data_IF_061384992038
#
_entry.id   IF_061384992038
#
_cell.length_a   1.000
_cell.length_b   1.000
_cell.length_c   1.000
_cell.angle_alpha   90.00
_cell.angle_beta   90.00
_cell.angle_gamma   90.00
#
_symmetry.space_group_name_H-M   'P 1'
#
loop_
_entity.id
_entity.type
_entity.pdbx_description
1 polymer ?
#
# COMPACT_ATOMS: atom_id res chain seq x y z
N UNK A 1 3.40 22.82 18.06
CA UNK A 1 2.13 21.76 17.83
C UNK A 1 2.33 20.74 17.69
N UNK A 2 2.93 20.17 18.72
CA UNK A 2 2.94 18.34 17.89
C UNK A 2 2.15 17.63 17.80
N UNK A 3 1.95 17.11 16.75
CA UNK A 3 0.86 16.22 16.03
C UNK A 3 0.93 15.01 17.20
N UNK A 4 -0.30 14.89 17.54
CA UNK A 4 -0.98 13.49 18.46
C UNK A 4 -0.40 12.54 17.79
N UNK A 5 -0.24 10.96 18.78
CA UNK A 5 0.56 10.02 17.91
C UNK A 5 -0.66 9.04 16.98
N UNK A 6 -1.70 9.79 16.74
CA UNK A 6 -2.72 9.17 16.29
C UNK A 6 -2.78 9.37 14.87
N UNK A 7 -2.30 9.55 13.95
CA UNK A 7 -2.52 10.34 12.79
C UNK A 7 -1.68 10.07 11.06
N UNK A 8 -0.49 9.40 11.74
CA UNK A 8 -0.10 8.71 10.29
C UNK A 8 -0.24 7.52 9.73
N UNK A 9 0.13 7.78 8.20
CA UNK A 9 -0.46 6.86 7.23
C UNK A 9 0.80 6.68 6.88
N UNK A 10 0.92 5.02 6.98
CA UNK A 10 2.38 4.44 5.68
C UNK A 10 1.74 4.60 4.24
N UNK A 11 3.16 5.19 4.05
CA UNK A 11 2.77 4.71 2.42
C UNK A 11 3.51 3.82 1.82
N UNK A 12 3.46 2.98 1.51
CA UNK A 12 4.15 1.52 0.85
C UNK A 12 3.95 1.82 -0.49
N UNK A 13 4.71 1.70 -1.32
CA UNK A 13 5.12 2.43 -2.87
C UNK A 13 6.28 1.72 -3.45
N UNK A 14 6.27 1.40 -4.88
CA UNK A 14 7.67 1.49 -5.28
C UNK A 14 8.61 2.92 -5.90
N UNK A 15 9.77 2.76 -5.78
CA UNK A 15 10.79 4.54 -5.61
C UNK A 15 11.02 4.15 -7.25
N UNK A 16 10.76 2.92 -8.11
CA UNK A 16 11.40 2.51 -9.17
C UNK A 16 10.45 3.24 -10.66
N UNK A 17 9.59 3.77 -10.22
CA UNK A 17 8.65 4.15 -11.55
C UNK A 17 8.58 5.35 -11.24
N UNK A 18 9.13 6.50 -12.17
CA UNK A 18 8.59 8.11 -11.81
C UNK A 18 7.13 8.48 -11.92
N UNK A 19 6.54 7.55 -12.50
CA UNK A 19 5.35 8.17 -12.39
C UNK A 19 4.03 7.45 -11.43
N UNK A 20 4.63 6.24 -10.74
CA UNK A 20 4.18 5.85 -9.46
C UNK A 20 4.71 6.96 -8.39
N UNK A 21 5.85 7.04 -8.41
CA UNK A 21 6.03 8.05 -7.23
C UNK A 21 5.45 9.29 -7.77
N UNK A 22 5.18 10.04 -8.72
CA UNK A 22 4.80 11.37 -8.84
C UNK A 22 2.93 11.09 -8.37
N UNK A 23 2.62 9.86 -8.73
CA UNK A 23 0.90 9.86 -8.29
C UNK A 23 1.27 9.28 -6.58
N UNK A 24 2.31 8.85 -6.01
CA UNK A 24 1.91 8.44 -4.73
C UNK A 24 2.45 10.29 -3.77
N UNK A 25 3.69 10.94 -4.56
CA UNK A 25 3.85 12.12 -3.90
C UNK A 25 2.57 13.54 -3.79
N UNK A 26 2.32 13.13 -5.33
CA UNK A 26 0.57 14.09 -5.15
C UNK A 26 -0.21 13.55 -4.72
N UNK A 27 -0.60 12.01 -3.96
CA UNK A 27 -1.78 12.01 -3.07
C UNK A 27 -1.01 12.21 -1.27
N UNK A 28 0.43 12.29 -1.42
CA UNK A 28 1.18 12.63 0.18
C UNK A 28 0.69 14.12 0.62
N UNK A 29 0.95 15.19 -0.76
CA UNK A 29 0.75 16.94 -0.70
C UNK A 29 -0.86 16.73 -0.38
N UNK A 30 -1.67 16.28 -1.06
CA UNK A 30 -3.31 16.50 -0.50
C UNK A 30 -3.56 15.70 0.81
N UNK A 31 -3.45 15.05 1.04
CA UNK A 31 -3.39 14.45 2.90
C UNK A 31 -3.06 15.00 3.69
N UNK A 32 -1.64 15.15 3.17
CA UNK A 32 -1.01 16.51 4.10
C UNK A 32 -1.82 18.29 4.30
N UNK A 33 -2.15 17.91 2.97
CA UNK A 33 -2.92 19.77 2.59
C UNK A 33 -4.55 19.66 3.17
N UNK A 34 -5.35 18.51 3.12
CA UNK A 34 -6.90 18.60 3.38
C UNK A 34 -7.09 17.34 5.21
N UNK A 35 -6.21 16.74 5.74
CA UNK A 35 -6.53 16.42 6.73
C UNK A 35 -5.35 16.93 7.81
N UNK A 36 -4.05 16.86 7.21
CA UNK A 36 -3.19 17.42 8.43
C UNK A 36 -2.68 16.34 9.01
N UNK A 37 -2.76 15.14 8.04
CA UNK A 37 -1.90 13.45 8.58
C UNK A 37 -0.21 14.09 7.90
N UNK A 38 0.45 13.31 9.08
CA UNK A 38 1.67 12.97 8.59
C UNK A 38 1.95 11.57 7.86
N UNK A 39 2.41 11.62 6.55
CA UNK A 39 2.80 10.12 6.01
C UNK A 39 4.01 9.77 6.41
N UNK A 40 4.44 8.61 7.22
CA UNK A 40 5.55 7.94 6.92
C UNK A 40 6.21 7.84 5.56
N UNK A 41 7.42 8.43 4.94
CA UNK A 41 7.54 8.33 3.70
C UNK A 41 9.31 8.28 3.61
N UNK A 42 9.65 6.81 3.01
CA UNK A 42 10.97 7.14 2.00
C UNK A 42 11.60 6.78 0.96
N UNK A 43 12.12 7.13 0.34
CA UNK A 43 12.56 7.15 -1.09
C UNK A 43 13.49 6.13 -1.51
N UNK A 44 13.17 4.81 -0.78
CA UNK A 44 13.88 3.75 -1.12
C UNK A 44 13.90 3.36 -2.60
N UNK A 45 14.58 3.86 -3.04
CA UNK A 45 15.07 3.44 -4.54
C UNK A 45 16.28 1.94 -4.37
N UNK A 46 17.06 1.48 -3.35
CA UNK A 46 17.94 0.96 -3.57
C UNK A 46 17.79 0.15 -3.02
N UNK A 47 18.83 -1.41 -3.31
CA UNK A 47 18.99 -2.60 -2.00
C UNK A 47 19.75 -1.99 -1.09
N UNK A 48 19.04 -2.06 0.28
CA UNK A 48 19.57 -1.72 1.49
C UNK A 48 20.75 -2.92 1.52
N UNK A 49 21.89 -2.07 2.09
CA UNK A 49 23.37 -2.72 2.35
C UNK A 49 22.64 -3.74 3.35
N UNK A 50 23.90 -4.79 3.05
CA UNK A 50 23.18 -5.96 3.91
C UNK A 50 23.94 -5.53 5.74
N UNK A 51 22.75 -5.91 6.27
CA UNK A 51 22.94 -5.92 7.73
C UNK A 51 22.23 -4.67 8.53
N UNK A 52 20.98 -3.40 7.33
CA UNK A 52 20.53 -2.20 8.17
C UNK A 52 19.17 -3.28 8.72
N UNK A 53 18.57 -2.76 10.13
CA UNK A 53 17.34 -3.38 10.09
C UNK A 53 16.46 -2.40 9.96
N UNK A 54 16.37 -3.22 8.98
CA UNK A 54 14.91 -2.39 7.73
C UNK A 54 13.33 -3.00 8.53
N UNK A 55 13.57 -4.38 8.88
CA UNK A 55 12.36 -4.68 9.59
C UNK A 55 12.09 -4.01 10.96
N UNK A 56 12.70 -3.85 11.60
CA UNK A 56 12.95 -3.09 12.93
C UNK A 56 12.23 -1.47 12.34
N UNK A 57 12.88 -0.94 11.31
CA UNK A 57 12.41 0.64 10.88
C UNK A 57 11.02 0.29 10.30
N UNK A 58 10.71 -0.39 10.12
CA UNK A 58 9.40 -0.46 8.87
C UNK A 58 8.26 -0.86 10.36
N UNK A 59 8.65 -1.59 10.99
CA UNK A 59 8.09 -2.31 12.21
C UNK A 59 7.93 -0.81 13.74
N UNK A 60 8.72 -0.16 13.49
CA UNK A 60 9.15 1.18 14.64
C UNK A 60 7.66 2.39 13.90
N UNK A 61 8.05 2.55 12.14
CA UNK A 61 6.96 3.33 11.88
C UNK A 61 5.72 2.82 11.64
N UNK A 62 5.14 1.63 11.23
CA UNK A 62 3.68 0.81 11.65
C UNK A 62 3.15 1.16 13.14
N UNK A 63 4.10 1.39 14.09
CA UNK A 63 3.63 1.37 15.36
C UNK A 63 2.87 2.62 15.85
N UNK A 64 3.50 3.55 14.93
CA UNK A 64 3.11 4.75 14.57
C UNK A 64 1.99 5.29 14.11
N UNK A 65 1.15 4.21 13.24
CA UNK A 65 0.49 4.32 12.20
C UNK A 65 -0.71 3.62 12.43
N UNK A 66 -2.00 4.04 12.00
CA UNK A 66 -3.28 3.43 12.11
C UNK A 66 -3.93 2.74 10.56
N UNK A 67 -3.06 3.37 9.41
CA UNK A 67 -3.76 3.08 8.46
C UNK A 67 -2.16 2.76 7.38
N UNK A 68 -2.51 1.78 6.61
CA UNK A 68 -1.56 1.45 5.78
C UNK A 68 -2.40 1.61 4.52
N UNK A 69 -1.53 2.36 3.07
CA UNK A 69 -1.69 2.13 2.07
C UNK A 69 -0.91 1.97 1.29
N UNK A 70 -1.44 0.87 -0.06
CA UNK A 70 -0.03 -0.48 -0.57
C UNK A 70 -0.39 0.77 -2.06
N UNK A 71 0.38 1.34 -2.87
CA UNK A 71 0.04 1.58 -3.74
C UNK A 71 1.08 0.36 -4.65
N UNK A 72 -0.07 -0.65 -5.00
CA UNK A 72 0.62 -1.67 -5.92
C UNK A 72 0.64 -1.83 -7.33
N UNK A 73 0.95 -2.16 -8.12
CA UNK A 73 1.84 -2.32 -9.45
C UNK A 73 2.54 -3.30 -10.15
N UNK A 74 3.04 -3.83 -11.11
CA UNK A 74 3.84 -4.86 -12.07
C UNK A 74 5.33 -4.07 -11.06
N UNK A 75 5.65 -3.03 -11.26
CA UNK A 75 6.99 -2.63 -10.59
C UNK A 75 7.23 -2.81 -8.92
N UNK A 76 6.37 -2.43 -8.31
CA UNK A 76 5.95 -3.19 -6.89
C UNK A 76 6.24 -4.46 -7.03
N UNK A 77 6.10 -5.39 -7.67
CA UNK A 77 5.97 -6.82 -7.20
C UNK A 77 7.20 -7.73 -7.59
N UNK A 78 7.81 -6.34 -8.11
CA UNK A 78 9.03 -6.87 -8.68
C UNK A 78 10.27 -6.37 -7.91
N UNK A 79 9.98 -5.49 -7.22
CA UNK A 79 11.23 -5.23 -6.23
C UNK A 79 11.06 -5.97 -4.38
N UNK A 80 12.14 -5.80 -4.29
CA UNK A 80 12.27 -6.31 -2.57
C UNK A 80 12.06 -5.18 -1.56
N UNK A 81 12.18 -3.56 -1.40
CA UNK A 81 11.71 -3.24 -0.47
C UNK A 81 10.51 -3.13 -0.23
N UNK A 82 9.14 -2.82 -1.51
CA UNK A 82 8.16 -2.67 -1.45
C UNK A 82 7.05 -4.20 -0.83
N UNK A 83 7.80 -5.24 -1.32
CA UNK A 83 7.62 -6.23 -1.25
C UNK A 83 7.24 -6.68 0.48
N UNK A 84 8.17 -6.85 1.22
CA UNK A 84 8.55 -6.78 2.63
C UNK A 84 7.89 -5.53 3.58
N UNK A 85 7.62 -4.19 2.88
CA UNK A 85 6.73 -3.17 3.68
C UNK A 85 4.86 -4.30 3.68
N UNK A 86 4.88 -4.42 2.36
CA UNK A 86 3.22 -4.80 2.23
C UNK A 86 3.43 -6.23 3.14
N UNK A 87 4.67 -7.17 3.65
CA UNK A 87 4.11 -8.62 4.24
C UNK A 87 4.27 -7.84 5.81
N UNK A 88 4.91 -7.44 6.16
CA UNK A 88 4.79 -6.52 7.57
C UNK A 88 3.49 -5.41 7.57
N UNK A 89 3.01 -5.38 6.82
CA UNK A 89 1.92 -4.56 6.91
C UNK A 89 0.70 -5.55 6.70
N UNK A 90 0.53 -6.50 6.31
CA UNK A 90 -0.49 -7.52 6.19
C UNK A 90 0.03 -8.43 7.80
N UNK A 91 1.24 -8.86 8.23
CA UNK A 91 0.69 -8.81 9.81
C UNK A 91 0.94 -7.85 11.06
N UNK A 92 0.88 -7.03 10.55
CA UNK A 92 0.28 -5.49 11.67
C UNK A 92 -1.12 -5.40 11.31
N UNK A 93 -1.78 -5.81 9.99
CA UNK A 93 -3.46 -5.83 10.37
C UNK A 93 -4.20 -7.36 10.64
N UNK A 94 -2.99 -8.48 10.43
CA UNK A 94 -3.42 -9.72 11.21
C UNK A 94 -3.62 -9.96 12.88
N UNK A 95 -2.48 -9.10 13.44
CA UNK A 95 -2.32 -8.85 15.08
C UNK A 95 -3.22 -7.70 15.85
N UNK A 96 -3.63 -6.67 14.39
CA UNK A 96 -4.62 -5.76 15.23
C UNK A 96 -5.86 -5.45 14.17
N UNK A 97 -7.11 -5.74 14.35
CA UNK A 97 -8.36 -5.61 13.75
C UNK A 97 -8.48 -4.10 14.10
N UNK A 98 -7.69 -3.20 14.47
CA UNK A 98 -7.93 -1.57 14.42
C UNK A 98 -7.25 -1.06 13.06
N UNK A 99 -6.24 -1.84 12.84
CA UNK A 99 -5.50 -1.29 11.85
C UNK A 99 -5.79 -2.03 10.30
N UNK A 100 -5.72 -0.38 9.49
CA UNK A 100 -6.39 -0.71 8.19
C UNK A 100 -5.58 -0.21 7.24
N UNK A 101 -5.82 -0.93 5.84
CA UNK A 101 -5.39 -1.21 4.85
C UNK A 101 -6.08 -0.48 3.45
N UNK A 102 -5.34 -0.01 2.73
CA UNK A 102 -6.09 1.02 1.76
C UNK A 102 -5.51 0.16 -0.10
N UNK A 103 -5.34 -0.50 -0.79
CA UNK A 103 -4.93 -1.14 -1.47
C UNK A 103 -5.25 0.21 -2.24
N UNK A 104 -4.15 0.86 -3.84
CA UNK A 104 -4.34 1.44 -4.91
C UNK A 104 -3.66 0.74 -5.81
N UNK A 105 -4.12 0.29 -6.34
CA UNK A 105 -4.16 -0.73 -8.10
C UNK A 105 -3.75 0.39 -8.84
N UNK A 106 -2.36 0.54 -9.25
CA UNK A 106 -1.66 1.07 -10.35
C UNK A 106 -1.17 0.47 -11.63
N UNK A 107 -2.39 0.51 -12.52
CA UNK A 107 -2.24 -0.15 -13.79
C UNK A 107 -1.48 -1.17 -13.46
N UNK A 108 -2.90 -2.11 -12.62
CA UNK A 108 -2.67 -3.63 -12.15
C UNK A 108 -4.42 -3.50 -11.94
N UNK A 109 -5.19 -4.99 -12.14
CA UNK A 109 -6.03 -5.45 -11.66
C UNK A 109 -5.92 -6.08 -10.45
N UNK A 110 -6.83 -6.46 -9.71
CA UNK A 110 -6.86 -7.21 -8.55
C UNK A 110 -6.79 -8.46 -9.07
N UNK A 111 -7.46 -8.89 -9.95
CA UNK A 111 -7.19 -10.41 -10.86
C UNK A 111 -6.02 -10.36 -11.45
N UNK A 112 -5.44 -9.67 -12.07
CA UNK A 112 -4.32 -9.71 -12.46
C UNK A 112 -3.03 -10.17 -11.64
N UNK A 113 -3.19 -9.80 -10.22
CA UNK A 113 -2.43 -10.39 -9.01
C UNK A 113 -2.34 -11.74 -8.70
N UNK A 114 -3.73 -11.97 -9.01
CA UNK A 114 -3.71 -14.24 -9.19
C UNK A 114 -2.85 -14.61 -9.95
N UNK A 115 -3.00 -14.23 -11.21
CA UNK A 115 -2.31 -14.89 -12.09
C UNK A 115 -0.53 -14.43 -11.91
N UNK A 116 0.25 -12.80 -11.70
CA UNK A 116 1.29 -12.93 -11.19
C UNK A 116 1.98 -14.00 -10.29
N UNK A 117 1.23 -13.80 -9.47
CA UNK A 117 1.62 -14.88 -8.03
C UNK A 117 2.28 -16.21 -8.07
N UNK A 118 1.26 -16.53 -9.40
CA UNK A 118 1.52 -18.17 -10.21
C UNK A 118 3.17 -18.22 -10.67
N UNK A 119 3.38 -16.80 -11.48
CA UNK A 119 4.76 -16.78 -12.01
C UNK A 119 5.89 -16.94 -11.37
N UNK A 120 6.33 -18.22 -12.35
CA UNK A 120 8.22 -18.66 -11.62
C UNK A 120 8.86 -17.86 -11.50
N UNK A 121 8.86 -17.02 -12.80
CA UNK A 121 10.23 -15.65 -12.90
C UNK A 121 9.99 -14.55 -11.75
N UNK A 122 8.55 -14.74 -11.30
CA UNK A 122 8.74 -13.82 -10.19
C UNK A 122 9.45 -14.38 -8.88
N UNK A 123 9.06 -15.87 -8.53
CA UNK A 123 9.25 -16.56 -7.06
C UNK A 123 10.67 -16.72 -7.23
N UNK A 124 11.22 -16.65 -8.58
CA UNK A 124 12.89 -16.78 -8.67
C UNK A 124 13.40 -16.04 -8.23
N UNK A 125 12.89 -14.13 -8.31
CA UNK A 125 13.28 -13.08 -8.58
C UNK A 125 12.77 -12.74 -6.51
N UNK A 126 11.62 -13.43 -6.20
CA UNK A 126 11.91 -13.03 -4.86
C UNK A 126 12.39 -13.83 -3.52
N UNK A 127 12.76 -15.31 -4.10
CA UNK A 127 14.20 -15.61 -3.62
C UNK A 127 15.65 -15.18 -3.64
N UNK A 128 16.10 -14.52 -5.04
CA UNK A 128 16.95 -13.86 -5.11
C UNK A 128 17.20 -12.90 -4.33
N UNK A 129 16.13 -12.19 -3.82
CA UNK A 129 15.86 -10.85 -2.75
C UNK A 129 15.97 -11.63 -1.41
N UNK A 130 15.92 -12.94 -1.47
CA UNK A 130 15.84 -13.69 -0.10
C UNK A 130 14.24 -13.39 0.83
N UNK A 131 13.43 -13.29 -0.05
CA UNK A 131 12.08 -12.76 0.47
C UNK A 131 11.58 -14.43 0.66
N UNK A 132 10.30 -14.40 1.61
CA UNK A 132 9.76 -16.25 1.98
C UNK A 132 8.79 -15.88 0.48
N UNK A 133 8.73 -16.58 -0.58
CA UNK A 133 7.75 -16.52 -1.29
C UNK A 133 6.47 -16.63 -1.03
N UNK A 134 6.09 -17.85 -0.10
CA UNK A 134 5.22 -18.42 0.32
C UNK A 134 4.24 -17.18 1.41
N UNK A 135 4.71 -16.40 1.80
CA UNK A 135 4.46 -15.01 2.52
C UNK A 135 4.09 -13.89 1.37
N UNK A 136 5.16 -14.01 0.34
CA UNK A 136 4.75 -12.96 -0.27
C UNK A 136 3.47 -13.29 -1.20
N UNK A 137 3.19 -14.65 -1.68
CA UNK A 137 2.05 -14.83 -1.84
C UNK A 137 0.84 -14.47 -1.14
N UNK A 138 0.86 -15.00 -0.01
CA UNK A 138 -0.36 -14.81 0.67
C UNK A 138 -0.42 -13.41 1.10
N UNK A 139 0.52 -12.47 1.62
CA UNK A 139 0.44 -11.35 1.56
C UNK A 139 -0.53 -10.71 0.24
N UNK A 140 -0.20 -10.97 -0.59
CA UNK A 140 -0.56 -10.01 -1.91
C UNK A 140 -2.14 -10.81 -1.83
N UNK A 141 -2.39 -12.45 -1.48
CA UNK A 141 -3.39 -12.90 -1.51
C UNK A 141 -5.16 -12.22 -0.57
N UNK A 142 -4.15 -11.78 0.19
CA UNK A 142 -4.81 -11.01 1.82
C UNK A 142 -5.05 -9.11 1.04
N UNK A 143 -3.98 -8.74 0.57
CA UNK A 143 -4.26 -7.33 -0.12
C UNK A 143 -5.82 -7.60 -0.85
N UNK A 144 -5.33 -8.26 -1.75
CA UNK A 144 -6.77 -8.10 -2.83
C UNK A 144 -7.90 -8.98 -1.94
N UNK A 145 -8.10 -8.80 -1.11
CA UNK A 145 -9.83 -8.89 -0.20
C UNK A 145 -10.00 -7.20 0.26
N UNK A 146 -8.83 -6.21 0.63
CA UNK A 146 -9.12 -4.95 1.10
C UNK A 146 -9.95 -4.39 -0.13
N UNK A 147 -10.69 -3.76 0.01
CA UNK A 147 -11.33 -2.26 -0.39
C UNK A 147 -10.34 -1.57 -1.22
N UNK A 148 -10.14 -1.30 -2.13
CA UNK A 148 -9.06 0.13 -2.38
C UNK A 148 -9.81 0.26 -4.07
N UNK A 149 -8.89 0.98 -4.37
CA UNK A 149 -9.54 2.63 -5.75
C UNK A 149 -7.98 1.54 -6.53
N UNK A 150 -8.79 1.15 -8.39
CA UNK A 150 -7.94 1.23 -9.68
C UNK A 150 -7.97 2.26 -9.86
N UNK A 151 -6.37 2.48 -10.51
CA UNK A 151 -6.18 3.57 -11.89
C UNK A 151 -7.04 2.84 -12.82
N UNK A 152 -6.81 1.63 -13.24
CA UNK A 152 -7.32 1.00 -14.86
C UNK A 152 -7.66 2.32 -16.07
N UNK A 153 -6.22 2.75 -16.28
CA UNK A 153 -5.34 4.31 -17.54
C UNK A 153 -6.28 5.02 -17.84
N UNK A 154 -6.52 5.33 -16.35
CA UNK A 154 -7.05 7.14 -15.95
C UNK A 154 -6.44 8.16 -15.74
N UNK A 155 -7.12 9.04 -15.84
CA UNK A 155 -5.72 10.35 -15.33
C UNK A 155 -5.20 10.33 -14.05
N UNK A 156 -4.13 10.68 -13.81
CA UNK A 156 -3.11 10.62 -12.17
C UNK A 156 -4.07 11.61 -11.62
N UNK A 157 -4.59 12.73 -12.23
CA UNK A 157 -5.20 13.51 -11.16
C UNK A 157 -6.94 13.04 -10.57
N UNK A 158 -7.19 12.22 -12.00
CA UNK A 158 -8.80 11.67 -11.15
C UNK A 158 -8.00 10.44 -10.08
N UNK A 159 -7.89 10.14 -10.49
CA UNK A 159 -6.93 8.59 -9.67
C UNK A 159 -6.65 9.63 -8.19
N UNK A 160 -5.55 9.94 -8.09
CA UNK A 160 -5.24 10.58 -6.75
C UNK A 160 -6.17 11.52 -5.81
N UNK A 161 -7.60 11.78 -6.44
CA UNK A 161 -8.86 12.76 -6.04
C UNK A 161 -9.36 11.69 -5.38
N UNK A 162 -9.86 10.02 -5.82
CA UNK A 162 -10.15 9.02 -5.61
C UNK A 162 -9.68 8.33 -4.29
N UNK A 163 -8.14 8.31 -4.53
CA UNK A 163 -7.37 7.61 -3.18
C UNK A 163 -7.74 8.35 -2.23
N UNK A 164 -7.43 9.80 -2.37
CA UNK A 164 -7.37 10.91 -1.15
C UNK A 164 -9.34 10.38 -0.75
N UNK A 165 -10.23 10.50 -1.12
CA UNK A 165 -11.46 10.02 -0.90
C UNK A 165 -11.14 8.81 0.11
N UNK A 166 -10.94 7.67 -0.94
CA UNK A 166 -10.80 6.44 -0.01
C UNK A 166 -10.17 6.26 1.10
N UNK A 167 -9.37 7.36 1.57
CA UNK A 167 -8.40 6.61 2.48
C UNK A 167 -8.53 7.72 3.52
N UNK A 168 -9.44 8.89 2.87
CA UNK A 168 -10.36 9.77 4.59
C UNK A 168 -11.49 9.35 4.69
N UNK A 169 -12.03 9.11 4.36
CA UNK A 169 -13.07 7.76 4.58
C UNK A 169 -12.95 6.89 5.46
N UNK A 170 -11.92 5.85 5.03
CA UNK A 170 -11.44 4.61 5.97
C UNK A 170 -10.75 5.09 7.15
N UNK A 171 -9.93 6.39 7.01
CA UNK A 171 -9.27 7.01 8.66
C UNK A 171 -9.83 7.34 9.45
N UNK A 172 -11.57 8.35 8.74
CA UNK A 172 -12.58 8.47 9.63
C UNK A 172 -13.29 7.55 9.80
N UNK A 173 -13.37 5.94 9.40
CA UNK A 173 -14.35 4.96 10.04
C UNK A 173 -15.65 5.02 9.42
N UNK A 174 -15.68 6.24 8.26
CA UNK A 174 -16.84 6.27 7.48
C UNK A 174 -16.86 5.21 6.49
N UNK A 175 -17.65 4.26 5.98
CA UNK A 175 -17.88 3.20 5.23
C UNK A 175 -18.18 4.24 4.03
N UNK A 176 -17.45 3.65 2.66
CA UNK A 176 -17.86 4.55 1.53
C UNK A 176 -19.57 3.58 1.04
N UNK A 177 -19.31 5.46 0.62
CA UNK A 177 -21.39 5.39 0.05
C UNK A 177 -21.37 4.25 -1.24
N UNK A 178 -20.98 3.77 -2.11
CA UNK A 178 -20.79 2.93 -2.92
C UNK A 178 -21.32 1.12 -2.19
N UNK A 179 -20.74 1.02 -1.10
CA UNK A 179 -21.60 -0.17 -0.34
C UNK A 179 -23.07 -0.37 0.00
N UNK A 180 -23.82 0.48 -0.23
CA UNK A 180 -25.08 0.52 -0.01
C UNK A 180 -25.90 0.75 -1.46
N UNK A 181 -24.90 0.82 -2.75
CA UNK A 181 -25.69 0.56 -4.12
C UNK A 181 -25.26 -0.98 -4.84
N UNK A 182 -24.61 -1.83 -4.03
CA UNK A 182 -24.33 -2.75 -4.66
C UNK A 182 -25.11 -3.71 -3.93
N UNK A 183 -26.24 -3.55 -2.71
CA UNK A 183 -27.03 -4.37 -1.80
C UNK A 183 -28.30 -4.38 -2.68
N UNK A 184 -28.63 -3.19 -3.31
CA UNK A 184 -30.04 -2.51 -3.85
C UNK A 184 -30.17 -3.44 -5.41
N UNK A 185 -29.19 -3.96 -5.92
CA UNK A 185 -29.29 -4.58 -7.28
C UNK A 185 -28.79 -6.37 -7.28
N UNK A 186 -29.66 -6.40 -6.60
CA UNK A 186 -30.06 -8.10 -6.67
C UNK A 186 -31.30 -8.40 -7.73
#
# INVERSE_FOLDING_TARGET
MAAGPDKMIFLSHTGKNPAEKDAIRALHNKLHTCIGCDTFFDEHSESLPPGEPFDDRINDALKSCRLGVVQISRTYMQHPWPMKELVALIRRSDGDPSFRIVPLFYDIRPDELRDLVKDRSLHDRWRRFHLDVDECINSIKKLRKFVGVVRNGREQNEYVKECKEAIVNKNNGVAPDWLEKMQNHS
#
